data_IF_172148651258
#
_entry.id   IF_172148651258
#
_cell.length_a   1.000
_cell.length_b   1.000
_cell.length_c   1.000
_cell.angle_alpha   90.00
_cell.angle_beta   90.00
_cell.angle_gamma   90.00
#
_symmetry.space_group_name_H-M   'P 1'
#
loop_
_entity.id
_entity.type
_entity.pdbx_description
1 polymer ?
#
# COMPACT_ATOMS: atom_id res chain seq x y z
N UNK A 1 16.81 15.46 -47.24
CA UNK A 1 16.65 13.53 -46.79
C UNK A 1 16.06 13.99 -45.01
N UNK A 2 14.90 13.92 -45.01
CA UNK A 2 13.98 13.02 -44.96
C UNK A 2 14.03 11.92 -43.53
N UNK A 3 13.34 11.87 -42.35
CA UNK A 3 11.91 11.98 -42.02
C UNK A 3 11.99 11.96 -40.79
N UNK A 4 10.96 12.48 -40.43
CA UNK A 4 10.10 12.00 -39.02
C UNK A 4 9.18 10.81 -39.09
N UNK A 5 9.07 10.18 -38.08
CA UNK A 5 8.29 10.43 -37.69
C UNK A 5 8.04 9.26 -35.95
N UNK A 6 7.72 9.82 -34.59
CA UNK A 6 6.68 9.35 -33.67
C UNK A 6 7.31 7.76 -33.20
N UNK A 7 6.94 7.82 -31.46
CA UNK A 7 6.36 6.42 -31.27
C UNK A 7 5.83 7.35 -29.86
N UNK A 8 4.69 8.26 -30.17
CA UNK A 8 3.82 8.14 -29.22
C UNK A 8 2.90 6.64 -28.87
N UNK A 9 3.03 6.09 -27.59
CA UNK A 9 2.01 5.72 -27.26
C UNK A 9 2.50 3.47 -27.18
N UNK A 10 2.79 3.55 -26.23
CA UNK A 10 2.30 2.01 -25.50
C UNK A 10 1.24 2.39 -24.51
N UNK A 11 0.13 2.84 -24.79
CA UNK A 11 -1.05 2.90 -24.00
C UNK A 11 -1.49 1.07 -23.59
N UNK A 12 -0.55 0.57 -22.64
CA UNK A 12 -0.85 -0.21 -22.14
C UNK A 12 -1.41 0.35 -20.65
N UNK A 13 -2.82 0.05 -21.27
CA UNK A 13 -3.28 0.00 -19.01
C UNK A 13 -3.04 -0.66 -18.54
N UNK A 14 -1.87 -0.36 -18.24
CA UNK A 14 -0.99 -0.37 -16.87
C UNK A 14 -1.76 0.48 -15.61
N UNK A 15 -2.40 -0.08 -15.61
CA UNK A 15 -2.92 0.26 -13.97
C UNK A 15 -2.03 0.62 -13.11
N UNK A 16 -1.46 2.08 -12.83
CA UNK A 16 -0.35 2.25 -12.17
C UNK A 16 -1.07 1.97 -10.51
N UNK A 17 -0.23 0.61 -10.10
CA UNK A 17 -0.56 0.36 -9.00
C UNK A 17 0.48 1.00 -7.97
N UNK A 18 -0.52 1.74 -7.33
CA UNK A 18 0.61 2.75 -6.11
C UNK A 18 -0.06 2.80 -5.00
N UNK A 19 0.74 2.73 -4.00
CA UNK A 19 0.27 2.51 -1.97
C UNK A 19 -0.22 4.26 -1.94
N UNK A 20 -1.64 3.82 -1.61
CA UNK A 20 -1.70 5.16 -1.23
C UNK A 20 -1.52 5.24 0.30
N UNK A 21 -1.69 6.88 1.08
CA UNK A 21 -1.30 6.95 2.25
C UNK A 21 -2.52 8.26 2.69
N UNK A 22 -3.46 7.61 3.24
CA UNK A 22 -4.24 8.83 4.09
C UNK A 22 -4.05 9.26 5.36
N UNK A 23 -3.57 10.22 5.26
CA UNK A 23 -3.00 10.94 6.36
C UNK A 23 -4.32 11.74 7.16
N UNK A 24 -4.53 11.44 8.41
CA UNK A 24 -5.47 12.06 9.29
C UNK A 24 -6.67 11.28 9.03
N UNK A 25 -7.29 10.17 8.61
CA UNK A 25 -8.37 9.56 8.38
C UNK A 25 -9.41 10.32 9.57
N UNK A 26 -10.39 10.38 8.83
CA UNK A 26 -11.55 10.46 10.29
C UNK A 26 -11.86 9.82 10.67
N UNK A 27 -12.64 9.68 11.86
CA UNK A 27 -13.02 8.58 12.61
C UNK A 27 -14.31 7.90 12.51
N UNK A 28 -15.01 8.70 11.43
CA UNK A 28 -16.21 7.87 10.83
C UNK A 28 -15.75 6.77 9.54
N UNK A 29 -14.82 7.47 8.60
CA UNK A 29 -13.86 6.42 8.26
C UNK A 29 -13.45 5.05 8.40
N UNK A 30 -12.86 5.35 9.26
CA UNK A 30 -12.40 3.95 10.58
C UNK A 30 -13.28 3.43 10.86
N UNK A 31 -14.37 3.92 11.29
CA UNK A 31 -15.32 2.88 11.90
C UNK A 31 -15.91 2.17 10.76
N UNK A 32 -15.95 2.51 9.85
CA UNK A 32 -17.01 2.10 8.65
C UNK A 32 -15.99 0.94 8.02
N UNK A 33 -14.63 1.39 8.27
CA UNK A 33 -13.58 -0.18 7.83
C UNK A 33 -14.49 -1.10 8.57
N UNK A 34 -14.62 -0.71 10.10
CA UNK A 34 -14.38 -1.67 11.26
C UNK A 34 -12.74 -2.28 11.57
N UNK A 35 -11.60 -1.04 11.08
CA UNK A 35 -10.35 -1.12 11.92
C UNK A 35 -10.28 -1.97 13.46
N UNK A 36 -10.77 -1.64 14.13
CA UNK A 36 -11.28 -2.33 15.39
C UNK A 36 -11.14 -3.64 15.25
N UNK A 37 -11.80 -4.20 14.19
CA UNK A 37 -12.59 -5.68 13.87
C UNK A 37 -11.22 -6.25 13.45
N UNK A 38 -10.45 -5.46 12.78
CA UNK A 38 -9.23 -5.66 12.12
C UNK A 38 -7.95 -6.75 12.98
N UNK A 39 -7.57 -8.24 12.16
CA UNK A 39 -5.93 -8.37 13.21
C UNK A 39 -5.19 -7.07 13.23
N UNK A 40 -4.31 -7.45 14.38
CA UNK A 40 -3.27 -6.95 14.70
C UNK A 40 -1.88 -7.88 14.26
N UNK A 41 -1.10 -6.48 13.62
CA UNK A 41 0.43 -7.35 13.10
C UNK A 41 1.01 -6.24 13.88
N UNK A 42 2.44 -6.73 14.18
CA UNK A 42 3.35 -6.56 14.61
C UNK A 42 4.88 -6.64 14.55
N UNK A 43 6.00 -6.35 14.00
CA UNK A 43 7.15 -6.63 13.40
C UNK A 43 8.18 -5.78 14.35
N UNK A 44 9.69 -6.49 14.05
CA UNK A 44 10.64 -5.68 14.42
C UNK A 44 11.23 -4.38 13.89
N UNK A 45 11.94 -3.96 13.69
CA UNK A 45 12.52 -3.06 13.12
C UNK A 45 13.65 -3.94 11.52
N UNK A 46 13.40 -3.44 10.96
CA UNK A 46 14.46 -4.57 9.46
C UNK A 46 13.13 -4.03 8.16
N UNK A 47 14.10 -4.60 7.05
CA UNK A 47 13.49 -4.47 5.87
C UNK A 47 12.65 -6.14 5.34
N UNK A 48 11.59 -5.62 4.91
CA UNK A 48 11.10 -6.94 4.60
C UNK A 48 10.42 -6.47 3.35
N UNK A 49 10.40 -8.01 2.32
CA UNK A 49 9.58 -7.73 0.72
C UNK A 49 8.84 -8.53 0.62
N UNK A 50 7.36 -7.55 0.69
CA UNK A 50 6.09 -8.23 0.64
C UNK A 50 5.66 -7.93 -0.79
N UNK A 51 4.62 -9.13 -1.27
CA UNK A 51 3.94 -9.15 -2.39
C UNK A 51 2.54 -9.47 -2.07
N UNK A 52 1.51 -8.48 -2.31
CA UNK A 52 0.61 -8.47 -2.28
C UNK A 52 -0.15 -9.03 -2.95
N UNK A 53 -0.75 -9.89 -3.33
CA UNK A 53 -1.64 -11.24 -4.35
C UNK A 53 -3.05 -10.57 -3.90
N UNK A 54 -4.11 -10.12 -2.85
CA UNK A 54 -5.06 -9.06 -2.78
C UNK A 54 -4.27 -7.66 -2.44
N UNK A 55 -5.71 -6.93 -2.41
CA UNK A 55 -6.00 -5.15 -1.97
C UNK A 55 -5.88 -5.48 -0.62
N UNK A 56 -4.91 -5.12 -0.21
CA UNK A 56 -4.32 -4.69 1.60
C UNK A 56 -4.36 -3.36 1.71
N UNK A 57 -5.22 -3.06 3.17
CA UNK A 57 -5.60 -2.00 3.70
C UNK A 57 -5.71 -2.09 5.06
N UNK A 58 -4.39 -1.40 5.30
CA UNK A 58 -3.78 -1.60 6.89
C UNK A 58 -3.49 0.10 7.52
N UNK A 59 -4.28 0.19 8.68
CA UNK A 59 -4.06 0.99 9.52
C UNK A 59 -3.04 0.85 10.90
N UNK A 60 -1.74 2.22 9.90
CA UNK A 60 -0.80 1.98 10.95
C UNK A 60 -0.81 2.47 12.40
N UNK A 61 -1.02 1.92 13.92
CA UNK A 61 -1.08 2.51 15.20
C UNK A 61 0.16 3.33 15.52
N UNK A 62 1.28 2.65 15.73
CA UNK A 62 2.83 2.88 15.71
C UNK A 62 4.02 2.05 14.98
N UNK A 63 4.93 3.37 15.08
CA UNK A 63 6.41 2.70 13.91
C UNK A 63 6.25 3.51 12.95
N UNK A 64 7.28 3.50 12.11
CA UNK A 64 7.79 3.83 11.01
C UNK A 64 8.02 3.30 10.20
N UNK A 65 7.53 3.17 8.77
CA UNK A 65 7.80 2.23 7.97
C UNK A 65 7.90 3.42 6.35
N UNK A 66 8.94 2.79 5.95
CA UNK A 66 9.46 3.15 4.13
C UNK A 66 9.20 2.24 3.29
N UNK A 67 7.60 2.13 2.29
CA UNK A 67 7.86 1.46 1.36
C UNK A 67 8.40 2.04 -0.50
N UNK A 68 8.92 0.71 -0.63
CA UNK A 68 9.77 1.33 -2.04
C UNK A 68 9.22 0.27 -2.76
N UNK A 69 7.93 0.86 -3.48
CA UNK A 69 7.52 0.29 -4.82
C UNK A 69 8.32 0.07 -6.02
N UNK A 70 8.13 -1.09 -6.57
CA UNK A 70 8.71 -1.89 -7.33
C UNK A 70 8.74 -1.09 -8.41
N UNK A 71 9.84 -0.45 -9.52
CA UNK A 71 9.31 0.14 -10.79
C UNK A 71 9.10 1.58 -10.30
N UNK A 72 9.47 1.88 -9.45
CA UNK A 72 8.75 3.59 -8.75
C UNK A 72 10.62 4.02 -8.35
N UNK A 73 10.77 5.29 -8.86
CA UNK A 73 11.90 5.90 -8.04
C UNK A 73 11.69 6.21 -6.78
N UNK A 74 10.26 7.02 -6.70
CA UNK A 74 9.81 7.40 -5.06
C UNK A 74 9.17 6.45 -4.36
N UNK A 75 9.60 7.13 -3.06
CA UNK A 75 9.58 5.49 -2.04
C UNK A 75 8.48 6.61 -1.12
N UNK A 76 7.50 5.53 -0.23
CA UNK A 76 6.25 5.60 0.03
C UNK A 76 6.41 5.57 1.91
N UNK A 77 6.41 6.93 2.85
CA UNK A 77 6.54 7.05 3.54
C UNK A 77 5.48 6.96 4.63
N UNK A 78 5.03 6.19 5.84
CA UNK A 78 4.10 6.21 6.29
C UNK A 78 4.27 5.68 7.90
N UNK A 79 3.30 5.89 8.68
CA UNK A 79 3.63 5.67 10.24
C UNK A 79 2.61 5.73 11.04
N UNK A 80 2.49 6.08 12.21
CA UNK A 80 1.25 5.62 13.37
C UNK A 80 0.38 6.96 12.74
N UNK A 81 -0.81 6.77 12.68
CA UNK A 81 -2.46 7.32 12.51
C UNK A 81 -2.67 7.82 11.11
N UNK A 82 -1.50 6.81 10.02
CA UNK A 82 -2.12 6.68 8.41
C UNK A 82 -2.65 5.33 8.30
N UNK A 83 -3.40 5.42 7.52
CA UNK A 83 -3.97 4.64 6.72
C UNK A 83 -3.62 4.42 4.84
N UNK A 84 -3.20 2.91 4.61
CA UNK A 84 -2.10 3.03 3.73
C UNK A 84 -3.35 1.54 3.58
N UNK A 85 -3.30 1.90 1.78
CA UNK A 85 -4.03 1.42 0.99
C UNK A 85 -3.13 0.35 -0.30
N UNK A 86 -2.67 -0.88 -0.20
CA UNK A 86 -1.93 -1.72 -1.34
C UNK A 86 -2.75 -1.83 -2.20
N UNK A 87 -2.96 -1.72 -3.52
CA UNK A 87 -3.40 -2.42 -4.77
C UNK A 87 -2.97 -3.93 -4.65
N UNK A 88 -4.06 -5.00 -4.90
CA UNK A 88 -3.34 -6.60 -5.39
C UNK A 88 -2.54 -6.39 -6.64
N UNK A 89 -1.85 -7.26 -6.46
CA UNK A 89 -0.63 -7.33 -7.37
C UNK A 89 0.97 -6.24 -7.18
N UNK A 90 0.97 -5.81 -6.40
CA UNK A 90 1.75 -4.67 -6.13
C UNK A 90 3.25 -5.12 -5.12
N UNK A 91 4.19 -4.88 -5.66
CA UNK A 91 5.27 -5.76 -4.60
C UNK A 91 6.04 -4.36 -4.15
N UNK A 92 6.44 -4.42 -2.92
CA UNK A 92 7.15 -2.99 -2.32
C UNK A 92 8.39 -3.79 -1.17
N UNK A 93 9.42 -3.04 -1.05
CA UNK A 93 10.14 -3.61 0.14
C UNK A 93 9.68 -3.02 1.19
N UNK A 94 9.49 -3.22 2.65
CA UNK A 94 9.21 -2.21 3.79
C UNK A 94 10.17 -2.26 4.14
N UNK A 95 10.76 -1.39 4.48
CA UNK A 95 11.88 -0.39 5.62
C UNK A 95 11.31 -0.15 6.64
N UNK A 96 11.68 -1.46 7.64
CA UNK A 96 10.87 -0.59 9.16
C UNK A 96 11.94 -0.18 10.10
N UNK A 97 11.74 1.54 10.45
CA UNK A 97 12.49 1.92 11.74
C UNK A 97 12.58 1.76 12.75
N UNK A 98 10.81 1.51 13.06
CA UNK A 98 10.71 1.78 14.41
C UNK A 98 9.59 -0.01 14.17
N UNK A 99 9.98 -0.35 15.07
CA UNK A 99 8.92 -1.25 15.63
C UNK A 99 7.28 -1.21 14.96
N UNK A 100 6.90 -1.62 14.48
CA UNK A 100 5.32 -1.50 13.85
C UNK A 100 4.13 -2.16 14.56
N UNK A 101 2.99 -1.31 14.41
CA UNK A 101 2.06 -2.18 15.06
C UNK A 101 0.94 -1.01 14.12
N UNK A 102 -0.18 -2.26 13.61
CA UNK A 102 -0.86 -1.57 12.25
C UNK A 102 -2.01 -3.09 12.63
N UNK A 103 -2.69 -2.79 12.32
CA UNK A 103 -4.40 -4.01 11.66
C UNK A 103 -3.97 -3.49 10.26
N UNK A 104 -4.68 -4.91 9.89
CA UNK A 104 -4.72 -4.83 8.23
C UNK A 104 -5.96 -6.17 8.24
N UNK A 105 -6.32 -5.77 7.15
CA UNK A 105 -7.08 -6.33 6.37
C UNK A 105 -7.10 -6.46 4.69
N UNK A 106 -7.42 -8.27 4.52
CA UNK A 106 -7.40 -8.43 2.60
C UNK A 106 -8.77 -8.23 2.23
N UNK A 107 -9.17 -7.74 1.14
CA UNK A 107 -9.91 -7.91 0.23
C UNK A 107 -10.35 -8.96 0.16
N UNK A 108 -10.71 -10.00 0.77
CA UNK A 108 -11.13 -11.73 0.52
C UNK A 108 -11.82 -11.24 -0.85
N UNK A 109 -12.00 -11.81 -1.96
CA UNK A 109 -12.91 -11.95 -2.93
C UNK A 109 -13.89 -12.80 -2.17
N UNK A 110 -14.74 -12.49 -1.59
CA UNK A 110 -15.90 -13.22 -1.53
C UNK A 110 -17.17 -12.53 -2.55
N UNK A 111 -17.17 -12.79 -3.65
CA UNK A 111 -18.21 -13.44 -4.41
C UNK A 111 -19.04 -14.12 -3.61
N UNK A 112 -19.68 -13.31 -2.35
CA UNK A 112 -21.56 -14.09 -2.60
C UNK A 112 -22.35 -13.43 -3.29
N UNK A 113 -22.66 -14.15 -4.57
CA UNK A 113 -23.61 -15.50 -4.74
C UNK A 113 -25.43 -14.42 -4.20
#
# INVERSE_FOLDING_TARGET
MAAEPCSSTSSSSSSSLRITVERNPSESRLSQLDIKCWPKWGCSPGRYQLKFDAEETCYLLKGRVKAYPKGSSESVEFGAGDLVTIPKGLSCTWDVSVAVDKHYKFESSSSSS
#
